data_IF_344615487084
#
_entry.id   IF_344615487084
#
_cell.length_a   1.000
_cell.length_b   1.000
_cell.length_c   1.000
_cell.angle_alpha   90.00
_cell.angle_beta   90.00
_cell.angle_gamma   90.00
#
_symmetry.space_group_name_H-M   'P 1'
#
loop_
_entity.id
_entity.type
_entity.pdbx_description
1 polymer ?
#
# COMPACT_ATOMS: atom_id res chain seq x y z
N UNK A 1 -34.94 5.98 11.77
CA UNK A 1 -33.87 4.92 11.37
C UNK A 1 -32.58 6.18 10.96
N UNK A 2 -31.67 6.74 11.62
CA UNK A 2 -30.70 7.24 11.32
C UNK A 2 -29.39 6.72 10.98
N UNK A 3 -29.08 6.64 9.62
CA UNK A 3 -28.01 5.41 8.86
C UNK A 3 -26.27 6.36 8.97
N UNK A 4 -26.41 7.00 9.29
CA UNK A 4 -25.32 8.30 10.30
C UNK A 4 -25.00 8.01 11.66
N UNK A 5 -24.77 6.82 11.73
CA UNK A 5 -23.86 6.96 13.46
C UNK A 5 -22.44 6.68 13.27
N UNK A 6 -21.62 7.19 14.62
CA UNK A 6 -20.37 7.01 14.40
C UNK A 6 -19.60 5.88 13.93
N UNK A 7 -19.89 4.42 14.13
CA UNK A 7 -19.60 3.64 13.34
C UNK A 7 -19.43 3.33 11.85
N UNK A 8 -20.36 4.25 11.44
CA UNK A 8 -20.50 4.31 9.94
C UNK A 8 -19.80 4.98 9.31
N UNK A 9 -19.49 6.26 10.08
CA UNK A 9 -18.23 7.20 9.65
C UNK A 9 -16.83 6.68 9.53
N UNK A 10 -17.17 5.93 10.72
CA UNK A 10 -15.57 5.28 10.74
C UNK A 10 -15.38 3.89 9.77
N UNK A 11 -16.57 3.45 9.42
CA UNK A 11 -15.85 2.24 8.22
C UNK A 11 -15.59 3.17 6.99
N UNK A 12 -16.62 3.90 6.82
CA UNK A 12 -16.22 4.90 5.48
C UNK A 12 -14.94 5.67 5.27
N UNK A 13 -14.49 6.10 6.46
CA UNK A 13 -13.26 6.65 6.82
C UNK A 13 -12.31 5.66 6.09
N UNK A 14 -12.30 4.68 6.57
CA UNK A 14 -11.44 3.15 6.53
C UNK A 14 -11.61 2.82 5.68
N UNK A 15 -12.56 2.56 4.36
CA UNK A 15 -12.74 2.57 3.25
C UNK A 15 -12.36 3.05 2.04
N UNK A 16 -12.59 4.86 2.66
CA UNK A 16 -11.69 6.04 1.81
C UNK A 16 -9.79 5.85 2.39
N UNK A 17 -9.71 5.39 3.08
CA UNK A 17 -8.00 5.13 3.44
C UNK A 17 -7.64 4.10 2.51
N UNK A 18 -8.48 2.52 2.20
CA UNK A 18 -7.90 1.44 1.45
C UNK A 18 -8.69 2.23 -0.03
N UNK A 19 -9.24 2.73 -0.53
CA UNK A 19 -9.31 2.97 -1.22
C UNK A 19 -8.20 4.11 -2.00
N UNK A 20 -8.14 4.90 -1.16
CA UNK A 20 -6.52 5.59 -1.52
C UNK A 20 -5.47 5.04 -1.66
N UNK A 21 -5.11 3.74 -0.91
CA UNK A 21 -3.88 3.09 -1.13
C UNK A 21 -4.40 2.17 -2.41
N UNK A 22 -5.29 1.69 -2.25
CA UNK A 22 -5.21 0.80 -3.87
C UNK A 22 -4.97 1.87 -5.33
N UNK A 23 -5.67 2.82 -5.06
CA UNK A 23 -5.57 4.02 -6.43
C UNK A 23 -3.88 4.54 -6.45
N UNK A 24 -3.02 4.96 -5.14
CA UNK A 24 -2.17 5.09 -5.70
C UNK A 24 -1.04 3.90 -5.59
N UNK A 25 -0.59 2.93 -4.76
CA UNK A 25 -0.30 2.07 -4.92
C UNK A 25 0.14 1.39 -5.66
N UNK A 26 -1.41 1.13 -6.19
CA UNK A 26 -1.68 0.12 -7.16
C UNK A 26 -1.39 1.11 -8.54
N UNK A 27 -0.67 1.99 -8.73
CA UNK A 27 0.27 2.76 -9.60
C UNK A 27 1.64 2.39 -9.46
N UNK A 28 1.93 2.66 -7.88
CA UNK A 28 3.58 1.86 -7.85
C UNK A 28 3.92 0.33 -8.37
N UNK A 29 3.08 -0.46 -7.74
CA UNK A 29 2.94 -1.78 -8.34
C UNK A 29 2.81 -2.11 -9.64
N UNK A 30 1.87 -1.31 -10.52
CA UNK A 30 1.49 -1.15 -11.83
C UNK A 30 2.75 -1.08 -12.71
N UNK A 31 3.58 0.46 -12.15
CA UNK A 31 4.88 0.76 -12.98
C UNK A 31 5.75 -0.51 -12.57
N UNK A 32 6.13 -1.08 -11.36
CA UNK A 32 6.74 -1.78 -11.23
C UNK A 32 7.01 -3.47 -12.04
N UNK A 33 5.68 -3.33 -12.18
CA UNK A 33 5.36 -5.13 -13.13
C UNK A 33 5.60 -4.55 -14.58
N UNK A 34 4.53 -3.64 -14.96
CA UNK A 34 5.03 -3.09 -16.05
C UNK A 34 6.30 -2.47 -16.69
N UNK A 35 7.27 -2.21 -16.16
CA UNK A 35 8.76 -1.77 -16.06
C UNK A 35 9.31 -3.20 -16.91
N UNK A 36 9.08 -4.36 -16.28
CA UNK A 36 9.66 -5.89 -17.02
C UNK A 36 9.58 -5.69 -18.32
N UNK A 37 7.83 -5.40 -18.83
CA UNK A 37 7.02 -6.47 -19.78
C UNK A 37 7.49 -5.00 -21.13
N UNK A 38 7.15 -3.82 -20.39
CA UNK A 38 7.08 -2.61 -21.44
C UNK A 38 8.44 -1.89 -22.08
N UNK A 39 9.51 -2.18 -20.86
CA UNK A 39 10.60 -0.86 -21.20
C UNK A 39 11.78 -1.67 -21.98
N UNK A 40 11.99 -0.76 -23.22
CA UNK A 40 13.10 -1.63 -24.37
C UNK A 40 14.60 -1.60 -23.86
N UNK A 41 14.87 -0.50 -22.97
CA UNK A 41 16.43 -0.63 -22.43
C UNK A 41 16.43 0.02 -21.09
N UNK A 42 17.61 0.31 -20.32
CA UNK A 42 17.75 0.80 -19.49
C UNK A 42 17.19 2.10 -18.98
N UNK A 43 17.31 3.03 -20.31
CA UNK A 43 16.86 4.14 -20.19
C UNK A 43 15.61 4.24 -19.95
N UNK A 44 14.53 3.57 -20.55
CA UNK A 44 12.71 3.35 -20.09
C UNK A 44 12.87 3.24 -18.91
N UNK A 45 13.70 2.02 -18.40
CA UNK A 45 13.74 1.39 -17.18
C UNK A 45 13.87 2.34 -15.86
N UNK A 46 14.54 3.20 -16.06
CA UNK A 46 15.07 4.22 -15.41
C UNK A 46 14.00 5.39 -15.82
N UNK A 47 13.39 5.81 -16.24
CA UNK A 47 12.28 6.95 -16.68
C UNK A 47 11.01 6.30 -15.49
N UNK A 48 10.76 5.23 -16.13
CA UNK A 48 9.34 4.35 -15.43
C UNK A 48 9.47 4.51 -14.11
N UNK A 49 10.65 3.75 -13.50
CA UNK A 49 11.23 3.93 -11.99
C UNK A 49 11.76 5.16 -11.20
N UNK A 50 11.77 5.81 -11.85
CA UNK A 50 11.75 7.63 -11.64
C UNK A 50 10.47 8.38 -11.50
N UNK A 51 9.50 7.78 -12.01
CA UNK A 51 7.71 8.34 -12.06
C UNK A 51 7.55 8.14 -10.58
N UNK A 52 8.00 7.17 -10.25
CA UNK A 52 7.24 6.39 -8.13
C UNK A 52 8.13 6.83 -7.29
N UNK A 53 9.72 6.79 -7.55
CA UNK A 53 10.57 6.90 -6.59
C UNK A 53 10.44 8.47 -5.64
N UNK A 54 9.89 8.98 -5.76
CA UNK A 54 9.72 10.36 -4.98
C UNK A 54 8.35 9.78 -4.16
N UNK A 55 7.38 9.18 -5.02
CA UNK A 55 6.09 9.05 -4.03
C UNK A 55 5.99 7.85 -3.52
N UNK A 56 6.82 6.80 -3.61
CA UNK A 56 6.22 5.22 -2.95
C UNK A 56 6.21 5.28 -1.34
N UNK A 57 7.18 5.80 -1.03
CA UNK A 57 7.29 5.56 0.73
C UNK A 57 6.20 6.31 1.01
N UNK A 58 5.49 7.71 0.68
CA UNK A 58 4.42 8.40 1.28
C UNK A 58 3.11 7.65 1.07
N UNK A 59 3.28 6.78 -0.32
CA UNK A 59 2.09 5.89 -0.64
C UNK A 59 1.40 4.95 0.60
N UNK A 60 2.73 4.33 0.52
CA UNK A 60 2.42 2.93 1.74
C UNK A 60 2.16 3.64 3.19
N UNK A 61 2.71 4.66 3.64
CA UNK A 61 1.58 5.49 5.20
C UNK A 61 -0.15 5.35 4.48
N UNK A 62 -0.31 5.14 3.69
CA UNK A 62 -2.04 5.19 3.61
C UNK A 62 -2.58 3.47 4.01
N UNK A 63 -1.62 2.45 4.12
CA UNK A 63 -2.05 1.56 4.51
C UNK A 63 -1.74 1.43 5.87
N UNK A 64 -0.22 1.81 6.68
CA UNK A 64 -0.39 1.65 7.99
C UNK A 64 -1.33 2.93 8.44
N UNK A 65 -2.02 3.82 7.92
CA UNK A 65 -3.00 4.42 8.55
C UNK A 65 -4.29 4.02 8.30
N UNK A 66 -4.40 3.10 7.54
CA UNK A 66 -5.97 2.17 7.38
C UNK A 66 -5.66 1.33 8.46
N UNK A 67 -4.78 0.68 8.59
CA UNK A 67 -4.52 -0.70 9.83
C UNK A 67 -4.72 0.12 10.92
N UNK A 68 -3.89 1.03 11.18
CA UNK A 68 -3.93 1.97 12.55
C UNK A 68 -5.54 2.33 12.48
N UNK A 69 -6.22 2.81 11.50
CA UNK A 69 -7.40 3.33 12.24
C UNK A 69 -8.54 1.91 11.91
N UNK A 70 -8.40 0.85 11.62
CA UNK A 70 -9.12 -0.50 12.17
C UNK A 70 -8.76 -0.80 13.34
N UNK A 71 -7.00 -0.51 13.72
CA UNK A 71 -7.00 -0.94 15.46
C UNK A 71 -7.91 -0.05 15.82
N UNK A 72 -7.89 1.18 16.15
CA UNK A 72 -8.56 1.79 17.22
C UNK A 72 -9.96 2.35 16.89
N UNK A 73 -10.85 1.86 15.46
CA UNK A 73 -12.19 2.69 15.72
C UNK A 73 -12.76 0.88 15.63
N UNK A 74 -12.25 -0.44 14.95
CA UNK A 74 -12.77 -1.69 15.53
C UNK A 74 -11.91 -2.96 15.34
N UNK A 75 -11.24 -3.02 17.16
CA UNK A 75 -10.07 -3.70 17.65
C UNK A 75 -10.37 -5.25 16.63
N UNK A 76 -11.65 -5.50 17.58
CA UNK A 76 -11.74 -7.03 17.00
C UNK A 76 -11.81 -7.07 15.41
N UNK A 77 -12.27 -6.45 14.68
CA UNK A 77 -12.04 -6.36 13.20
C UNK A 77 -10.79 -6.67 12.45
N UNK A 78 -9.45 -5.64 13.01
CA UNK A 78 -8.40 -5.72 13.28
C UNK A 78 -7.66 -7.35 13.72
N UNK A 79 -8.25 -7.83 14.99
CA UNK A 79 -7.81 -8.81 15.36
C UNK A 79 -8.10 -9.80 14.77
N UNK A 80 -8.95 -9.98 14.19
CA UNK A 80 -9.48 -11.45 13.10
C UNK A 80 -8.79 -11.63 12.13
N UNK A 81 -8.93 -10.18 11.18
CA UNK A 81 -8.33 -10.32 10.03
C UNK A 81 -6.51 -10.59 9.96
N UNK A 82 -5.68 -9.68 11.10
CA UNK A 82 -4.24 -10.07 10.95
C UNK A 82 -4.45 -11.26 11.88
N UNK A 83 -5.18 -11.96 12.41
CA UNK A 83 -4.69 -13.32 12.86
C UNK A 83 -5.18 -14.38 12.01
N UNK A 84 -6.70 -14.32 11.32
CA UNK A 84 -6.67 -15.66 10.27
C UNK A 84 -5.92 -15.46 9.48
N UNK A 85 -5.53 -14.13 8.49
CA UNK A 85 -4.36 -14.00 7.99
C UNK A 85 -3.20 -14.08 8.25
N UNK A 86 -2.84 -14.66 8.94
CA UNK A 86 -1.31 -14.30 9.62
C UNK A 86 -0.08 -14.85 8.30
N UNK A 87 -0.33 -15.91 7.69
CA UNK A 87 0.60 -16.01 6.42
C UNK A 87 0.49 -15.13 5.70
N UNK A 88 -0.30 -15.10 5.11
CA UNK A 88 -0.84 -14.29 3.97
C UNK A 88 -0.15 -13.08 3.75
N UNK A 89 -0.45 -11.91 5.37
CA UNK A 89 -0.03 -10.75 5.54
C UNK A 89 1.31 -10.82 5.54
N UNK A 90 1.90 -11.96 6.65
CA UNK A 90 3.56 -11.59 7.09
C UNK A 90 4.16 -12.03 5.50
N UNK A 91 3.84 -12.72 4.57
CA UNK A 91 4.44 -12.71 3.14
C UNK A 91 4.25 -11.14 2.19
N UNK A 92 3.02 -10.34 3.02
CA UNK A 92 2.89 -8.91 2.24
C UNK A 92 4.11 -8.16 2.60
N UNK A 93 3.82 -8.49 3.98
CA UNK A 93 4.97 -7.56 4.62
C UNK A 93 6.34 -7.62 4.16
N UNK A 94 7.00 -8.71 4.08
CA UNK A 94 8.31 -8.99 3.29
C UNK A 94 8.29 -8.51 2.34
N UNK A 95 7.15 -8.82 1.43
CA UNK A 95 7.21 -8.60 -0.20
C UNK A 95 7.82 -6.51 -0.22
N UNK A 96 6.54 -5.87 0.88
CA UNK A 96 6.86 -4.45 0.96
C UNK A 96 8.15 -3.89 1.83
N UNK A 97 8.67 -4.92 2.36
CA UNK A 97 10.58 -4.52 2.17
C UNK A 97 11.34 -4.44 2.01
N UNK A 98 11.10 -5.45 1.26
CA UNK A 98 11.87 -6.01 0.13
C UNK A 98 12.09 -4.78 -0.91
N UNK A 99 10.46 -4.46 -1.24
CA UNK A 99 10.19 -3.30 -2.43
C UNK A 99 10.71 -2.64 -1.77
N UNK A 100 11.02 -1.68 -0.71
CA UNK A 100 11.53 -0.24 0.04
C UNK A 100 12.53 -0.20 0.03
N UNK A 101 13.43 -1.63 0.71
CA UNK A 101 14.71 -1.71 0.82
C UNK A 101 15.35 -1.78 -1.15
N UNK A 102 15.33 -2.43 -2.26
CA UNK A 102 15.15 -1.95 -3.74
C UNK A 102 15.20 -0.62 -3.92
N UNK A 103 14.31 -0.03 -4.09
CA UNK A 103 14.12 1.49 -4.07
C UNK A 103 15.31 2.33 -3.50
N UNK A 104 15.58 1.86 -1.89
CA UNK A 104 16.70 2.82 -1.04
C UNK A 104 17.89 2.45 -1.73
N UNK A 105 18.23 1.20 -2.29
CA UNK A 105 19.51 0.43 -2.62
C UNK A 105 19.80 1.08 -4.34
N UNK A 106 18.70 1.36 -5.11
CA UNK A 106 18.60 1.90 -6.55
C UNK A 106 19.05 3.33 -6.54
N UNK A 107 18.60 3.72 -5.62
CA UNK A 107 18.79 5.63 -5.64
C UNK A 107 20.55 6.06 -4.95
N UNK A 108 21.15 4.92 -4.26
CA UNK A 108 22.58 5.32 -3.90
C UNK A 108 23.56 4.81 -5.26
N UNK A 109 23.08 4.60 -5.95
CA UNK A 109 23.94 4.57 -7.44
C UNK A 109 24.01 5.28 -8.48
#
# INVERSE_FOLDING_TARGET
MDWFNLETLWFALIAVLFIGYFVLEGFDFGVGILTKVIASDDTDRRVMINTIGPVWDGNEVWVLTAGGAMFAAFPLWYATVFSSFYLPLFLILIGLIVRGVAFEFRGKR
#
